data_IF_700763618342
#
_entry.id   IF_700763618342
#
_cell.length_a   1.000
_cell.length_b   1.000
_cell.length_c   1.000
_cell.angle_alpha   90.00
_cell.angle_beta   90.00
_cell.angle_gamma   90.00
#
_symmetry.space_group_name_H-M   'P 1'
#
loop_
_entity.id
_entity.type
_entity.pdbx_description
1 polymer ?
#
# COMPACT_ATOMS: atom_id res chain seq x y z
N UNK A 1 17.80 -21.99 17.43
CA UNK A 1 16.60 -22.56 17.03
C UNK A 1 15.54 -21.23 17.29
N UNK A 2 15.54 -20.72 18.55
CA UNK A 2 14.52 -19.58 18.91
C UNK A 2 14.79 -18.39 18.01
N UNK A 3 16.25 -18.14 17.52
CA UNK A 3 16.07 -16.56 16.82
C UNK A 3 15.46 -16.93 15.40
N UNK A 4 15.01 -18.21 14.60
CA UNK A 4 14.42 -18.15 13.57
C UNK A 4 13.11 -18.00 13.24
N UNK A 5 12.25 -18.42 14.91
CA UNK A 5 11.35 -18.60 15.39
C UNK A 5 10.28 -16.79 15.72
N UNK A 6 11.47 -16.24 16.22
CA UNK A 6 11.05 -15.25 16.32
C UNK A 6 10.86 -14.04 14.93
N UNK A 7 12.09 -14.01 14.14
CA UNK A 7 12.10 -13.72 13.13
C UNK A 7 10.29 -13.90 12.15
N UNK A 8 10.50 -15.23 12.00
CA UNK A 8 9.15 -15.28 11.52
C UNK A 8 7.74 -14.73 11.86
N UNK A 9 7.80 -14.77 13.60
CA UNK A 9 6.58 -14.32 13.61
C UNK A 9 6.76 -13.02 13.76
N UNK A 10 7.24 -11.78 13.37
CA UNK A 10 7.78 -11.17 13.24
C UNK A 10 7.43 -10.11 11.65
N UNK A 11 7.77 -11.34 10.68
CA UNK A 11 7.84 -11.16 9.46
C UNK A 11 5.90 -11.06 9.55
N UNK A 12 5.43 -12.12 10.24
CA UNK A 12 4.03 -12.85 10.09
C UNK A 12 3.44 -11.46 10.63
N UNK A 13 3.69 -11.20 11.68
CA UNK A 13 2.70 -9.94 12.39
C UNK A 13 2.74 -8.64 11.45
N UNK A 14 4.23 -8.23 10.65
CA UNK A 14 4.26 -6.96 10.19
C UNK A 14 3.37 -7.84 8.98
N UNK A 15 3.55 -8.43 8.42
CA UNK A 15 2.64 -8.48 6.85
C UNK A 15 1.23 -9.00 7.26
N UNK A 16 0.41 -9.56 8.56
CA UNK A 16 -0.92 -9.01 9.14
C UNK A 16 -1.23 -7.64 9.58
N UNK A 17 -0.21 -6.77 10.16
CA UNK A 17 -0.34 -5.45 10.45
C UNK A 17 -1.03 -4.60 9.09
N UNK A 18 -0.04 -5.05 8.14
CA UNK A 18 0.38 -4.08 6.64
C UNK A 18 -1.32 -4.72 5.86
N UNK A 19 -1.42 -5.99 5.66
CA UNK A 19 -3.20 -6.23 5.32
C UNK A 19 -4.04 -5.61 5.75
N UNK A 20 -3.99 -5.73 7.03
CA UNK A 20 -5.38 -5.11 7.68
C UNK A 20 -5.76 -3.78 7.48
N UNK A 21 -4.14 -2.86 7.27
CA UNK A 21 -4.05 -1.37 7.24
C UNK A 21 -4.50 -1.45 5.55
N UNK A 22 -4.09 -1.98 4.78
CA UNK A 22 -4.89 -2.23 3.38
C UNK A 22 -6.55 -2.80 2.61
N UNK A 23 -6.22 -3.30 3.81
CA UNK A 23 -8.07 -3.73 4.04
C UNK A 23 -9.23 -2.66 4.60
N UNK A 24 -9.02 -1.46 5.51
CA UNK A 24 -9.10 -0.96 5.71
C UNK A 24 -9.30 0.28 5.15
N UNK A 25 -7.92 0.70 4.08
CA UNK A 25 -8.30 1.51 3.22
C UNK A 25 -9.49 1.49 1.82
N UNK A 26 -9.34 -0.14 2.32
CA UNK A 26 -10.07 -0.29 0.35
C UNK A 26 -11.61 -0.24 0.49
N UNK A 27 -11.60 0.05 1.99
CA UNK A 27 -13.11 0.01 2.55
C UNK A 27 -13.62 1.49 2.23
N UNK A 28 -13.07 2.32 3.15
CA UNK A 28 -13.49 3.72 3.67
C UNK A 28 -12.65 4.65 2.56
N UNK A 29 -11.82 4.41 1.49
CA UNK A 29 -11.43 5.35 0.43
C UNK A 29 -12.93 5.23 -0.36
N UNK A 30 -13.11 3.99 -1.17
CA UNK A 30 -14.54 4.03 -1.77
C UNK A 30 -15.86 5.09 -1.45
N UNK A 31 -16.02 4.32 0.15
CA UNK A 31 -17.31 4.65 0.87
C UNK A 31 -17.03 6.36 0.77
N UNK A 32 -15.73 6.70 1.37
CA UNK A 32 -15.66 8.27 1.30
C UNK A 32 -15.93 9.18 0.29
N UNK A 33 -15.54 8.82 -1.00
CA UNK A 33 -15.30 9.35 -2.09
C UNK A 33 -17.23 9.47 -2.49
N UNK A 34 -17.59 8.06 -2.32
CA UNK A 34 -19.56 7.87 -2.74
C UNK A 34 -19.77 8.89 -1.48
N UNK A 35 -19.60 9.35 -0.83
CA UNK A 35 -19.89 10.50 0.79
C UNK A 35 -19.43 11.48 0.28
N UNK A 36 -18.70 11.54 -0.93
CA UNK A 36 -18.38 13.15 -1.36
C UNK A 36 -19.52 13.39 -2.55
N UNK A 37 -19.99 12.48 -2.90
CA UNK A 37 -20.70 12.43 -4.36
C UNK A 37 -20.40 12.03 -5.54
N UNK A 38 -19.24 11.39 -5.64
CA UNK A 38 -18.16 10.93 -6.62
C UNK A 38 -19.41 10.13 -7.31
N UNK A 39 -19.07 10.12 -8.59
CA UNK A 39 -19.87 8.66 -9.36
C UNK A 39 -18.89 7.56 -9.40
N UNK A 40 -19.69 6.81 -9.29
CA UNK A 40 -19.24 5.27 -9.15
C UNK A 40 -18.04 4.90 -10.35
N UNK A 41 -18.14 5.35 -11.98
CA UNK A 41 -16.74 4.89 -12.97
C UNK A 41 -15.82 5.85 -12.04
N UNK A 42 -15.89 6.92 -11.49
CA UNK A 42 -14.56 8.03 -10.76
C UNK A 42 -14.27 7.51 -9.40
N UNK A 43 -14.87 6.20 -9.05
CA UNK A 43 -14.33 5.25 -7.75
C UNK A 43 -13.77 4.27 -8.25
N UNK A 44 -14.26 3.77 -9.47
CA UNK A 44 -13.98 2.82 -10.11
C UNK A 44 -12.25 3.02 -10.84
N UNK A 45 -12.24 3.95 -11.49
CA UNK A 45 -11.18 4.58 -11.94
C UNK A 45 -9.94 4.67 -10.77
N UNK A 46 -10.12 5.21 -9.92
CA UNK A 46 -9.20 5.51 -8.41
C UNK A 46 -8.67 3.78 -8.21
N UNK A 47 -9.87 3.20 -8.04
CA UNK A 47 -9.39 1.75 -7.56
C UNK A 47 -8.79 1.24 -8.16
N UNK A 48 -8.98 1.52 -9.70
CA UNK A 48 -8.01 0.59 -10.76
C UNK A 48 -6.38 1.57 -10.86
N UNK A 49 -6.41 2.56 -10.59
CA UNK A 49 -4.91 2.86 -10.42
C UNK A 49 -4.29 2.58 -9.69
N UNK A 50 -4.85 2.33 -8.29
CA UNK A 50 -4.48 2.02 -6.92
C UNK A 50 -3.76 0.60 -6.82
N UNK A 51 -4.31 -0.08 -8.30
CA UNK A 51 -4.12 -1.88 -8.37
C UNK A 51 -3.29 -1.55 -9.48
N UNK A 52 -3.09 -1.25 -10.33
CA UNK A 52 -2.24 -0.98 -11.41
C UNK A 52 -0.71 -0.42 -10.40
N UNK A 53 -0.65 1.04 -9.54
CA UNK A 53 0.56 1.11 -8.80
C UNK A 53 0.95 -0.32 -7.98
N UNK A 54 0.09 -0.68 -7.49
CA UNK A 54 0.77 -1.89 -6.78
C UNK A 54 1.00 -3.33 -7.53
N UNK A 55 0.35 -3.05 -9.14
CA UNK A 55 1.37 -4.28 -9.82
C UNK A 55 2.67 -3.77 -10.16
N UNK A 56 2.80 -2.87 -10.60
CA UNK A 56 4.01 -1.77 -11.32
C UNK A 56 4.78 -2.04 -10.12
N UNK A 57 4.71 -2.17 -9.16
CA UNK A 57 5.64 -1.84 -7.99
C UNK A 57 5.99 -3.26 -7.52
N UNK A 58 4.89 -4.29 -7.50
CA UNK A 58 5.17 -5.90 -7.48
C UNK A 58 6.12 -6.20 -8.40
N UNK A 59 5.81 -5.80 -9.79
CA UNK A 59 6.58 -6.22 -10.87
C UNK A 59 8.28 -5.51 -10.95
N UNK A 60 7.91 -4.37 -10.63
CA UNK A 60 9.73 -3.42 -10.06
C UNK A 60 10.41 -4.45 -9.19
N UNK A 61 9.88 -4.59 -7.92
CA UNK A 61 10.56 -5.51 -6.91
C UNK A 61 10.98 -6.72 -7.59
N UNK A 62 9.92 -7.39 -8.33
CA UNK A 62 10.64 -8.42 -9.03
C UNK A 62 11.66 -9.11 -9.68
N UNK A 63 11.56 -7.37 -10.79
CA UNK A 63 12.73 -7.77 -11.14
C UNK A 63 14.53 -7.18 -10.62
N UNK A 64 13.93 -6.03 -9.32
CA UNK A 64 14.71 -5.56 -8.28
C UNK A 64 15.74 -6.74 -7.18
N UNK A 65 14.30 -7.58 -7.00
CA UNK A 65 14.66 -8.67 -5.71
C UNK A 65 15.89 -9.70 -6.06
N UNK A 66 16.24 -10.36 -7.13
CA UNK A 66 17.44 -11.24 -7.40
C UNK A 66 18.48 -10.29 -7.11
N UNK A 67 18.75 -9.26 -7.07
CA UNK A 67 20.12 -8.40 -6.94
C UNK A 67 20.25 -7.89 -5.61
N UNK A 68 19.42 -7.50 -4.86
CA UNK A 68 19.52 -7.50 -3.90
C UNK A 68 19.12 -7.79 -2.32
N UNK A 69 19.70 -7.77 -1.23
CA UNK A 69 18.98 -8.18 0.11
C UNK A 69 18.09 -7.97 0.21
N UNK A 70 16.84 -9.18 0.85
CA UNK A 70 15.97 -9.59 0.99
C UNK A 70 15.26 -7.89 2.56
N UNK A 71 16.49 -7.51 3.32
CA UNK A 71 16.44 -7.32 4.13
C UNK A 71 16.18 -5.27 3.67
N UNK A 72 16.79 -5.06 3.17
CA UNK A 72 16.95 -3.64 2.37
C UNK A 72 15.63 -3.87 1.90
N UNK A 73 14.86 -4.53 1.10
CA UNK A 73 13.97 -4.33 0.19
C UNK A 73 12.99 -4.12 1.42
N UNK A 74 13.07 -5.16 2.31
CA UNK A 74 11.84 -4.71 3.63
C UNK A 74 11.67 -3.63 4.22
N UNK A 75 12.90 -2.75 4.46
CA UNK A 75 13.32 -1.65 5.34
C UNK A 75 12.46 -0.61 4.17
N UNK A 76 13.10 -0.55 2.93
CA UNK A 76 12.58 0.33 1.98
C UNK A 76 11.46 0.22 1.79
N UNK A 77 10.54 -0.72 1.53
CA UNK A 77 9.25 -0.64 1.49
C UNK A 77 8.43 -0.68 2.45
N UNK A 78 8.71 -0.62 3.95
CA UNK A 78 8.29 -0.44 5.26
C UNK A 78 8.68 1.18 5.66
N UNK A 79 9.59 1.92 5.00
CA UNK A 79 9.77 3.72 4.53
C UNK A 79 8.94 4.10 3.62
N UNK A 80 8.12 3.32 2.15
CA UNK A 80 8.08 4.11 1.49
C UNK A 80 5.98 3.87 1.66
N UNK A 81 5.88 2.92 3.01
CA UNK A 81 4.60 2.87 3.04
C UNK A 81 4.02 3.59 4.54
N UNK A 82 5.40 3.83 5.46
CA UNK A 82 4.95 5.18 6.27
C UNK A 82 4.92 6.05 5.56
N UNK A 83 5.52 6.45 4.80
CA UNK A 83 5.54 7.89 3.58
C UNK A 83 4.36 8.02 2.82
N UNK A 84 3.66 6.66 2.38
CA UNK A 84 2.14 6.87 1.81
C UNK A 84 0.79 7.18 2.79
N UNK A 85 1.15 6.47 4.09
CA UNK A 85 0.20 6.96 5.25
C UNK A 85 0.21 8.27 5.57
N UNK A 86 1.54 8.88 5.45
CA UNK A 86 2.00 10.12 6.09
C UNK A 86 0.92 11.21 4.97
N UNK A 87 1.17 10.81 3.94
CA UNK A 87 1.12 11.58 3.00
C UNK A 87 -0.74 12.17 2.56
N UNK A 88 -1.10 10.65 2.75
CA UNK A 88 -2.96 10.62 2.59
C UNK A 88 -3.60 11.47 3.21
N UNK A 89 -3.35 11.83 4.60
CA UNK A 89 -4.19 12.34 5.43
C UNK A 89 -3.57 14.17 5.10
N UNK A 90 -3.20 14.29 4.51
CA UNK A 90 -2.44 15.97 3.87
C UNK A 90 -3.27 16.25 2.85
N UNK A 91 -3.90 15.80 2.15
CA UNK A 91 -4.30 16.06 0.82
C UNK A 91 -5.74 16.52 0.50
N UNK A 92 -6.43 17.02 0.36
CA UNK A 92 -8.23 17.64 0.53
C UNK A 92 -8.52 17.39 -1.08
N UNK A 93 -7.81 17.23 -1.91
CA UNK A 93 -7.88 16.98 -3.13
C UNK A 93 -7.95 15.80 -4.21
N UNK A 94 -8.85 15.50 -4.53
CA UNK A 94 -9.30 14.10 -5.04
C UNK A 94 -8.25 13.90 -6.55
N UNK A 95 -7.90 15.19 -7.31
CA UNK A 95 -7.23 15.16 -8.48
C UNK A 95 -5.77 14.62 -7.95
N UNK A 96 -5.18 14.74 -6.46
CA UNK A 96 -3.79 14.52 -6.47
C UNK A 96 -3.70 13.00 -5.64
N UNK A 97 -4.96 12.15 -5.51
CA UNK A 97 -4.79 11.07 -5.03
C UNK A 97 -5.11 10.11 -5.85
N UNK A 98 -5.47 10.63 -6.86
CA UNK A 98 -5.35 9.70 -8.36
C UNK A 98 -3.30 9.27 -8.87
N UNK A 99 -3.40 10.45 -8.25
CA UNK A 99 -1.71 10.71 -8.29
C UNK A 99 -0.60 10.07 -7.62
N UNK A 100 -1.13 9.73 -6.63
CA UNK A 100 -0.57 8.88 -5.59
C UNK A 100 -0.72 7.21 -5.52
N UNK A 101 -1.87 6.95 -5.40
CA UNK A 101 -2.22 5.75 -5.91
C UNK A 101 -1.80 4.65 -6.86
#
# INVERSE_FOLDING_TARGET
>A
MTRRYKDILLLLTARGLRGFGDGFAIIILPAYLAALGYDAAQIGLVATSALLGTALLTLGIGFVAPRHDLRALLMASAGLMAATGLVFPQFEHVGLVVAVA
#
